data_IF_060533555274
#
_entry.id   IF_060533555274
#
_cell.length_a   1.000
_cell.length_b   1.000
_cell.length_c   1.000
_cell.angle_alpha   90.00
_cell.angle_beta   90.00
_cell.angle_gamma   90.00
#
_symmetry.space_group_name_H-M   'P 1'
#
loop_
_entity.id
_entity.type
_entity.pdbx_description
1 polymer ?
#
# COMPACT_ATOMS: atom_id res chain seq x y z
N UNK A 1 10.41 -1.31 22.57
CA UNK A 1 10.98 0.08 22.25
C UNK A 1 11.03 0.65 22.61
N UNK A 2 12.22 1.59 22.88
CA UNK A 2 12.24 2.82 23.71
C UNK A 2 11.32 3.85 23.10
N UNK A 3 11.47 5.18 23.97
CA UNK A 3 10.61 6.39 23.65
C UNK A 3 11.21 7.27 22.66
N UNK A 4 12.63 7.12 22.52
CA UNK A 4 12.84 7.46 21.79
C UNK A 4 13.12 6.80 19.93
N UNK A 5 12.90 5.42 20.13
CA UNK A 5 12.13 4.75 18.78
C UNK A 5 11.12 5.41 18.05
N UNK A 6 10.26 5.08 19.48
CA UNK A 6 8.60 6.10 18.99
C UNK A 6 8.68 6.97 18.41
N UNK A 7 9.67 7.98 19.02
CA UNK A 7 9.36 9.22 18.55
C UNK A 7 10.02 9.39 17.21
N UNK A 8 11.11 8.84 16.75
CA UNK A 8 11.99 8.93 15.29
C UNK A 8 10.45 7.89 14.51
N UNK A 9 10.06 6.71 15.20
CA UNK A 9 9.17 5.93 14.19
C UNK A 9 7.93 7.10 13.74
N UNK A 10 7.33 8.00 14.94
CA UNK A 10 6.56 8.83 14.51
C UNK A 10 6.64 9.88 13.63
N UNK A 11 7.93 10.49 13.59
CA UNK A 11 8.50 11.73 12.46
C UNK A 11 9.21 10.93 10.70
N UNK A 12 9.53 9.46 10.95
CA UNK A 12 9.41 9.53 9.90
C UNK A 12 8.14 9.10 9.18
N UNK A 13 7.26 8.53 10.07
CA UNK A 13 5.94 8.37 9.41
C UNK A 13 5.05 9.25 9.24
N UNK A 14 5.27 10.88 9.59
CA UNK A 14 4.75 12.57 9.02
C UNK A 14 5.69 12.62 8.49
N UNK A 15 6.50 12.84 7.90
CA UNK A 15 7.86 13.19 6.94
C UNK A 15 7.19 12.50 5.91
N UNK A 16 7.16 11.66 5.60
CA UNK A 16 6.33 10.39 4.88
C UNK A 16 5.31 10.84 4.08
N UNK A 17 4.30 10.75 5.49
CA UNK A 17 2.55 11.47 5.21
C UNK A 17 3.05 13.10 4.56
N UNK A 18 3.88 13.76 5.01
CA UNK A 18 3.89 15.25 4.16
C UNK A 18 4.41 15.50 3.20
N UNK A 19 5.76 14.46 2.48
CA UNK A 19 5.65 14.38 1.18
C UNK A 19 5.15 13.76 0.10
N UNK A 20 4.02 12.90 0.58
CA UNK A 20 3.26 12.50 -0.38
C UNK A 20 1.58 13.73 -0.62
N UNK A 21 1.63 14.74 0.38
CA UNK A 21 1.14 15.58 0.08
C UNK A 21 1.63 16.41 -0.92
N UNK A 22 3.00 16.75 -0.66
CA UNK A 22 3.73 18.17 -1.82
C UNK A 22 3.68 17.35 -3.22
N UNK A 23 3.38 15.62 -3.46
CA UNK A 23 3.27 15.27 -4.68
C UNK A 23 2.28 15.66 -5.53
N UNK A 24 2.58 15.46 -7.02
CA UNK A 24 1.25 15.07 -7.92
C UNK A 24 0.34 14.03 -8.02
N UNK A 25 -0.94 14.47 -8.07
CA UNK A 25 -1.63 13.30 -7.48
C UNK A 25 -0.97 11.90 -8.33
N UNK A 26 -0.60 11.78 -9.49
CA UNK A 26 0.26 10.82 -9.96
C UNK A 26 0.97 10.58 -9.07
N UNK A 27 2.30 11.37 -8.81
CA UNK A 27 3.44 10.89 -7.84
C UNK A 27 2.42 10.24 -6.47
N UNK A 28 2.04 11.11 -5.73
CA UNK A 28 1.05 10.53 -4.92
C UNK A 28 0.92 9.06 -4.77
N UNK A 29 -0.15 8.46 -5.90
CA UNK A 29 -0.54 7.25 -6.49
C UNK A 29 -0.02 6.34 -6.57
N UNK A 30 1.56 6.89 -6.87
CA UNK A 30 2.63 5.69 -7.34
C UNK A 30 3.62 5.26 -5.92
N UNK A 31 4.01 6.40 -5.24
CA UNK A 31 5.15 6.56 -4.26
C UNK A 31 4.11 5.95 -3.03
N UNK A 32 2.93 5.90 -2.78
CA UNK A 32 2.19 5.34 -1.64
C UNK A 32 2.40 4.37 -1.71
N UNK A 33 1.19 3.96 -2.85
CA UNK A 33 1.35 2.43 -3.56
C UNK A 33 2.84 1.12 -3.46
N UNK A 34 3.87 1.90 -3.81
CA UNK A 34 4.94 1.75 -3.50
C UNK A 34 5.52 1.33 -2.33
N UNK A 35 5.28 2.05 -1.88
CA UNK A 35 6.16 1.83 0.02
C UNK A 35 5.18 1.28 0.37
N UNK A 36 3.40 0.83 0.57
CA UNK A 36 2.76 -0.23 0.72
C UNK A 36 3.17 -1.62 0.43
N UNK A 37 3.79 -1.36 -0.75
CA UNK A 37 4.02 -3.08 -1.70
C UNK A 37 5.70 -3.56 -0.98
N UNK A 38 6.38 -2.75 -1.08
CA UNK A 38 7.68 -2.75 -0.03
C UNK A 38 7.33 -3.16 0.96
N UNK A 39 6.14 -2.59 2.58
CA UNK A 39 6.00 -3.42 3.39
C UNK A 39 5.54 -4.35 3.75
N UNK A 40 4.67 -4.82 2.56
CA UNK A 40 3.98 -6.22 2.21
C UNK A 40 5.11 -7.12 2.04
N UNK A 41 6.06 -6.97 1.29
CA UNK A 41 7.50 -7.72 0.93
C UNK A 41 7.96 -8.03 2.43
N UNK A 42 8.28 -6.72 3.27
CA UNK A 42 8.86 -7.07 4.54
C UNK A 42 8.02 -7.98 5.46
N UNK A 43 6.67 -8.08 5.44
CA UNK A 43 5.67 -8.34 6.25
C UNK A 43 5.80 -9.59 6.01
N UNK A 44 5.66 -10.40 4.91
CA UNK A 44 5.98 -11.71 4.09
C UNK A 44 7.05 -12.44 4.06
N UNK A 45 8.38 -11.88 4.62
CA UNK A 45 9.48 -12.26 4.51
C UNK A 45 9.95 -12.82 6.05
N UNK A 46 8.98 -11.40 6.93
CA UNK A 46 9.00 -11.79 8.61
C UNK A 46 8.21 -13.19 8.58
N UNK A 47 7.92 -13.90 7.74
CA UNK A 47 7.53 -14.89 8.03
C UNK A 47 8.02 -16.09 7.24
N UNK A 48 9.03 -16.22 6.62
CA UNK A 48 10.45 -16.83 5.94
C UNK A 48 11.20 -17.42 7.04
N UNK A 49 12.21 -18.14 6.31
CA UNK A 49 13.35 -18.63 6.86
C UNK A 49 14.29 -17.55 6.84
N UNK A 50 15.52 -17.73 7.67
CA UNK A 50 16.52 -16.72 6.68
C UNK A 50 16.68 -16.76 5.35
N UNK A 51 16.95 -15.90 4.59
CA UNK A 51 16.88 -15.91 2.93
C UNK A 51 18.22 -15.32 2.82
N UNK A 52 18.73 -16.29 1.95
CA UNK A 52 20.72 -15.56 1.44
C UNK A 52 19.93 -14.83 -0.14
N UNK A 53 20.81 -13.07 -0.02
CA UNK A 53 20.26 -12.92 -1.46
C UNK A 53 20.10 -13.28 -2.53
N UNK A 54 20.66 -14.85 -2.85
CA UNK A 54 20.33 -15.30 -3.80
C UNK A 54 18.75 -15.82 -4.07
N UNK A 55 18.42 -16.51 -3.02
CA UNK A 55 17.09 -17.40 -2.91
C UNK A 55 15.81 -15.46 -2.94
N UNK A 56 16.40 -14.57 -2.11
CA UNK A 56 15.18 -13.60 -1.89
C UNK A 56 15.24 -13.09 -3.51
N UNK A 57 16.50 -12.90 -4.09
CA UNK A 57 16.19 -12.28 -5.46
C UNK A 57 15.24 -13.29 -6.72
N UNK A 58 15.07 -14.47 -6.46
CA UNK A 58 14.67 -15.31 -7.05
C UNK A 58 13.19 -15.45 -6.73
N UNK A 59 12.80 -15.00 -5.62
CA UNK A 59 11.71 -14.90 -4.61
C UNK A 59 10.83 -13.86 -5.58
N UNK A 60 11.51 -12.48 -5.31
CA UNK A 60 11.21 -11.16 -5.25
C UNK A 60 11.20 -9.98 -6.72
N UNK A 61 11.76 -10.83 -7.04
CA UNK A 61 12.59 -10.20 -8.49
C UNK A 61 12.10 -10.73 -9.64
N UNK A 62 12.48 -10.05 -11.14
CA UNK A 62 11.96 -10.63 -12.42
C UNK A 62 10.83 -11.66 -12.41
N UNK A 63 10.82 -12.97 -12.54
CA UNK A 63 9.59 -13.59 -12.82
C UNK A 63 9.80 -14.49 -11.76
N UNK A 64 10.07 -14.24 -10.05
CA UNK A 64 10.04 -14.89 -9.17
C UNK A 64 8.27 -14.59 -8.90
N UNK A 65 7.67 -15.45 -7.51
CA UNK A 65 6.56 -15.54 -7.71
C UNK A 65 5.66 -15.13 -6.62
N UNK A 66 6.97 -14.03 -6.14
CA UNK A 66 6.52 -12.77 -5.38
C UNK A 66 6.79 -10.80 -5.95
N UNK A 67 6.75 -11.26 -7.39
CA UNK A 67 7.50 -10.40 -7.90
C UNK A 67 6.37 -8.98 -8.25
N UNK A 68 5.50 -9.29 -8.29
CA UNK A 68 4.03 -8.73 -8.51
C UNK A 68 3.65 -8.09 -6.74
N UNK A 69 3.00 -6.78 -7.12
CA UNK A 69 2.31 -5.93 -6.01
C UNK A 69 1.06 -7.23 -6.00
N UNK A 70 0.39 -8.10 -6.96
CA UNK A 70 -0.47 -8.75 -7.04
C UNK A 70 -0.51 -10.08 -6.42
N UNK A 71 0.62 -10.66 -6.90
CA UNK A 71 1.10 -11.84 -6.06
C UNK A 71 1.40 -11.82 -4.06
N UNK A 72 2.13 -10.17 -4.05
CA UNK A 72 2.44 -10.23 -3.06
C UNK A 72 0.69 -10.18 -1.63
N UNK A 73 0.05 -9.02 -2.65
CA UNK A 73 -1.42 -9.13 -1.83
C UNK A 73 -1.76 -10.42 -1.65
N UNK A 74 -1.99 -11.32 -2.78
CA UNK A 74 -2.70 -12.49 -2.26
C UNK A 74 -2.13 -13.05 -1.05
N UNK A 75 -0.53 -13.50 -0.81
CA UNK A 75 0.05 -14.16 -0.32
C UNK A 75 -0.07 -13.62 1.24
N UNK A 76 0.13 -12.11 1.52
CA UNK A 76 -0.12 -11.81 2.23
C UNK A 76 -1.39 -11.95 2.77
N UNK A 77 -2.86 -12.03 2.01
CA UNK A 77 -3.86 -12.56 2.45
C UNK A 77 -4.01 -14.21 3.05
N UNK A 78 -3.35 -14.93 2.40
CA UNK A 78 -3.63 -16.26 2.62
C UNK A 78 -2.51 -16.46 3.66
N UNK A 79 -1.64 -15.85 4.22
CA UNK A 79 -0.79 -15.85 5.66
C UNK A 79 -2.00 -15.10 6.45
N UNK A 80 -3.01 -14.66 6.50
CA UNK A 80 -3.62 -14.62 7.38
C UNK A 80 -3.05 -13.24 7.75
N UNK A 81 -2.53 -11.98 7.24
CA UNK A 81 -1.98 -10.74 7.18
C UNK A 81 -3.39 -9.46 7.44
N UNK A 82 -4.40 -9.71 7.08
CA UNK A 82 -5.75 -9.13 6.72
C UNK A 82 -6.79 -9.88 6.06
N UNK A 83 -7.84 -9.37 6.14
CA UNK A 83 -9.05 -10.12 5.95
C UNK A 83 -9.48 -9.75 4.33
N UNK A 84 -10.18 -10.75 3.62
CA UNK A 84 -10.93 -10.80 2.70
C UNK A 84 -11.07 -8.80 1.96
N UNK A 85 -11.77 -8.36 3.11
CA UNK A 85 -12.16 -6.92 2.59
C UNK A 85 -10.91 -6.27 2.42
N UNK A 86 -9.97 -6.03 3.40
CA UNK A 86 -8.68 -5.64 2.96
C UNK A 86 -7.85 -6.12 1.76
N UNK A 87 -7.82 -6.98 1.54
CA UNK A 87 -7.04 -8.00 0.46
C UNK A 87 -8.26 -7.12 -0.75
N UNK A 88 -9.35 -7.04 -1.24
CA UNK A 88 -9.92 -6.65 -2.19
C UNK A 88 -9.59 -4.92 -2.35
N UNK A 89 -9.43 -4.32 -1.25
CA UNK A 89 -9.69 -2.91 -1.45
C UNK A 89 -7.79 -2.55 -1.47
N UNK A 90 -6.71 -3.72 -1.21
CA UNK A 90 -5.76 -3.37 -1.84
C UNK A 90 -5.19 -4.02 -3.42
N UNK A 91 -6.38 -5.06 -3.78
CA UNK A 91 -6.37 -4.77 -5.33
C UNK A 91 -7.26 -3.25 -5.73
N UNK A 92 -8.00 -2.96 -5.03
CA UNK A 92 -8.69 -1.62 -5.66
C UNK A 92 -7.03 -0.55 -5.90
N UNK A 93 -6.35 -0.46 -4.54
CA UNK A 93 -5.26 0.59 -4.82
C UNK A 93 -4.02 0.40 -5.85
N UNK A 94 -4.00 -1.12 -6.11
CA UNK A 94 -3.25 -1.80 -7.06
C UNK A 94 -3.53 -1.13 -8.91
N UNK A 95 -4.99 -1.04 -8.88
CA UNK A 95 -5.35 -0.64 -9.97
C UNK A 95 -5.44 0.86 -10.38
N UNK A 96 -5.81 1.50 -9.23
CA UNK A 96 -5.54 3.13 -9.01
C UNK A 96 -4.10 3.74 -9.53
N UNK A 97 -2.85 2.85 -8.63
CA UNK A 97 -1.79 2.78 -8.98
C UNK A 97 -1.34 2.59 -10.41
N UNK A 98 -1.59 1.80 -11.59
CA UNK A 98 -1.58 0.98 -12.22
C UNK A 98 -2.24 2.23 -13.77
N UNK A 99 -3.49 2.45 -13.35
CA UNK A 99 -3.62 3.30 -13.93
C UNK A 99 -3.16 4.97 -14.69
N UNK A 100 -2.52 5.46 -12.63
CA UNK A 100 -1.67 6.36 -13.16
C UNK A 100 -0.06 6.28 -13.59
N UNK A 101 0.45 5.07 -13.61
CA UNK A 101 1.69 4.74 -13.91
C UNK A 101 1.24 4.41 -15.44
N UNK A 102 0.18 4.18 -16.24
CA UNK A 102 0.31 3.80 -17.56
C UNK A 102 -0.42 4.85 -18.39
N UNK A 103 -0.84 6.30 -17.61
CA UNK A 103 -1.33 7.27 -18.09
C UNK A 103 -0.57 7.88 -19.33
N UNK A 104 -0.57 8.38 -20.24
CA UNK A 104 0.21 8.80 -21.07
C UNK A 104 -0.37 10.73 -20.82
N UNK A 105 -1.55 10.72 -20.62
CA UNK A 105 -2.02 12.30 -20.24
C UNK A 105 -2.18 12.83 -18.41
N UNK A 106 -2.04 13.63 -18.31
CA UNK A 106 -2.57 14.26 -16.91
C UNK A 106 -3.54 13.58 -16.51
N UNK A 107 -3.68 13.24 -15.36
CA UNK A 107 -4.67 12.22 -14.73
C UNK A 107 -4.68 12.77 -13.10
N UNK A 108 -5.68 12.85 -12.57
CA UNK A 108 -6.33 13.51 -11.19
C UNK A 108 -6.94 12.40 -10.56
N UNK A 109 -6.96 12.10 -9.41
CA UNK A 109 -7.70 11.60 -8.52
C UNK A 109 -9.42 11.90 -8.64
N UNK A 110 -9.95 12.68 -9.28
CA UNK A 110 -11.18 13.43 -10.11
C UNK A 110 -11.92 12.97 -10.95
N UNK A 111 -10.44 12.16 -11.95
CA UNK A 111 -11.13 11.44 -13.04
C UNK A 111 -11.48 10.34 -12.93
N UNK A 112 -13.07 10.75 -13.58
CA UNK A 112 -14.09 9.15 -13.73
C UNK A 112 -13.67 7.91 -13.30
N UNK A 113 -13.17 7.14 -14.50
CA UNK A 113 -12.00 6.48 -13.83
C UNK A 113 -11.24 5.92 -12.59
N UNK A 114 -10.68 6.68 -12.03
CA UNK A 114 -9.68 6.94 -10.77
C UNK A 114 -10.81 6.89 -9.73
N UNK A 115 -11.77 8.23 -9.96
CA UNK A 115 -13.03 8.15 -8.94
C UNK A 115 -13.82 7.36 -8.40
N UNK A 116 -14.05 6.45 -9.25
CA UNK A 116 -14.99 5.23 -9.41
C UNK A 116 -14.44 4.41 -8.23
N UNK A 117 -12.88 3.70 -8.47
CA UNK A 117 -12.10 3.27 -7.99
C UNK A 117 -11.76 3.73 -6.23
N UNK A 118 -11.61 4.77 -6.19
CA UNK A 118 -11.59 5.72 -4.92
C UNK A 118 -12.62 5.46 -3.75
N UNK A 119 -13.94 5.99 -4.77
CA UNK A 119 -15.15 5.71 -4.04
C UNK A 119 -15.57 4.02 -3.47
N UNK A 120 -15.07 3.01 -3.79
CA UNK A 120 -14.66 1.52 -3.09
C UNK A 120 -13.76 1.02 -2.45
N UNK A 121 -13.49 2.17 -1.80
CA UNK A 121 -12.09 1.75 -1.07
C UNK A 121 -12.81 1.61 0.86
N UNK A 122 -14.10 2.56 0.92
CA UNK A 122 -13.83 2.94 1.97
C UNK A 122 -16.20 2.75 1.65
N UNK A 123 -16.74 1.45 1.13
CA UNK A 123 -18.43 2.03 1.45
C UNK A 123 -19.08 2.15 2.98
N UNK A 124 -18.52 1.85 4.01
CA UNK A 124 -19.19 2.48 5.32
C UNK A 124 -19.22 3.54 6.14
N UNK A 125 -18.48 4.01 5.10
CA UNK A 125 -17.60 5.34 5.97
C UNK A 125 -18.00 6.27 4.67
N UNK A 126 -18.93 6.19 3.57
CA UNK A 126 -19.27 7.05 2.12
C UNK A 126 -18.28 8.68 3.01
N UNK A 127 -17.27 9.08 2.86
CA UNK A 127 -16.74 10.25 2.94
C UNK A 127 -17.56 11.18 2.38
N UNK A 128 -18.20 12.32 3.52
CA UNK A 128 -18.61 13.51 2.70
C UNK A 128 -17.28 13.99 2.40
N UNK A 129 -16.04 13.78 2.11
CA UNK A 129 -14.87 14.18 1.45
C UNK A 129 -14.63 14.05 0.05
N UNK A 130 -15.55 14.70 -0.85
CA UNK A 130 -15.05 15.38 -1.88
C UNK A 130 -13.76 14.98 -2.39
N UNK A 131 -12.66 14.67 -1.28
CA UNK A 131 -11.36 14.64 -1.55
C UNK A 131 -10.74 12.98 -1.80
N UNK A 132 -10.80 12.44 -3.07
CA UNK A 132 -10.79 11.46 -3.40
C UNK A 132 -9.35 11.10 -2.99
N UNK A 133 -7.75 11.98 -3.38
CA UNK A 133 -6.92 11.38 -2.79
C UNK A 133 -6.69 11.60 -1.66
N UNK A 134 -7.08 12.32 -0.32
CA UNK A 134 -7.16 12.29 0.89
C UNK A 134 -7.88 10.74 1.17
N UNK A 135 -8.82 10.48 0.42
CA UNK A 135 -9.48 9.14 0.50
C UNK A 135 -8.74 7.98 0.35
N UNK A 136 -8.15 7.67 -1.21
CA UNK A 136 -6.95 6.72 -1.04
C UNK A 136 -5.91 6.75 -0.24
N UNK A 137 -5.03 8.18 0.44
CA UNK A 137 -4.21 7.96 1.28
C UNK A 137 -4.51 7.46 2.66
N UNK A 138 -5.56 7.86 2.85
CA UNK A 138 -6.17 7.57 4.46
C UNK A 138 -6.43 5.86 4.44
N UNK A 139 -6.84 5.42 3.17
CA UNK A 139 -7.08 4.30 3.16
C UNK A 139 -5.57 2.71 3.39
N UNK A 140 -4.76 4.01 2.73
CA UNK A 140 -3.70 3.07 2.87
C UNK A 140 -2.39 3.19 4.06
N UNK A 141 -2.78 4.34 5.01
CA UNK A 141 -2.52 4.48 6.54
C UNK A 141 -3.09 3.51 6.84
N UNK A 142 -4.53 3.47 7.10
CA UNK A 142 -5.03 2.56 7.93
C UNK A 142 -4.65 1.24 7.85
N UNK A 143 -4.83 0.30 7.04
CA UNK A 143 -4.10 -0.80 6.07
C UNK A 143 -2.89 -1.23 7.39
N UNK A 144 -2.01 0.05 6.83
CA UNK A 144 -0.28 -0.23 7.34
C UNK A 144 -0.93 -0.14 8.87
N UNK A 145 -1.73 0.36 9.71
CA UNK A 145 -1.81 0.39 11.13
C UNK A 145 -2.42 -1.20 11.23
N UNK A 146 -3.07 -1.55 10.83
CA UNK A 146 -3.53 -3.19 10.50
C UNK A 146 -2.87 -4.10 10.50
N UNK A 147 -1.79 -4.15 9.53
CA UNK A 147 -0.62 -5.18 8.88
C UNK A 147 0.25 -4.55 9.90
N UNK A 148 0.50 -3.58 10.68
CA UNK A 148 1.62 -3.47 12.26
C UNK A 148 1.32 -4.16 13.30
N UNK A 149 0.37 -3.98 13.67
CA UNK A 149 -0.26 -4.80 14.80
C UNK A 149 -0.76 -6.24 14.77
N UNK A 150 -0.60 -6.86 13.58
CA UNK A 150 -0.74 -8.17 13.90
C UNK A 150 0.51 -9.16 14.15
N UNK A 151 0.52 -9.10 15.56
CA UNK A 151 2.00 -9.97 16.28
C UNK A 151 1.34 -10.99 15.74
N UNK A 152 2.78 -11.84 15.55
CA UNK A 152 3.02 -13.46 14.89
C UNK A 152 1.83 -14.19 16.19
N UNK A 153 1.60 -15.50 15.41
CA UNK A 153 1.62 -16.71 16.30
C UNK A 153 2.55 -17.05 16.15
#
# INVERSE_FOLDING_TARGET
MTDDDLRRTIEDAWSYHQSLIDESDRGAAILAASNFEERLRERITSRFVDLNRKMEKRIFEGYGPLSTFAAKIDIAYALQLYDERTRGGLHTIRKIRNIFAHSSAPLEFNDEKVAELCRKLEPEHPTDRQDLRLTYLGYLSRVRDVIRFSSSR
#
